data_IF_550453104446
#
_entry.id   IF_550453104446
#
_cell.length_a   1.000
_cell.length_b   1.000
_cell.length_c   1.000
_cell.angle_alpha   90.00
_cell.angle_beta   90.00
_cell.angle_gamma   90.00
#
_symmetry.space_group_name_H-M   'P 1'
#
loop_
_entity.id
_entity.type
_entity.pdbx_description
1 polymer ?
#
# COMPACT_ATOMS: atom_id res chain seq x y z
N UNK A 1 -13.86 -16.70 8.80
CA UNK A 1 -12.50 -16.26 9.55
C UNK A 1 -12.58 -14.93 8.35
N UNK A 2 -12.54 -13.35 9.32
CA UNK A 2 -12.54 -12.45 8.97
C UNK A 2 -11.01 -11.59 8.62
N UNK A 3 -10.42 -12.23 9.60
CA UNK A 3 -8.55 -11.76 9.25
C UNK A 3 -7.72 -13.23 8.87
N UNK A 4 -6.54 -12.72 8.41
CA UNK A 4 -5.24 -13.71 8.26
C UNK A 4 -5.08 -14.21 8.98
N UNK A 5 -5.14 -13.79 10.15
CA UNK A 5 -4.65 -13.89 11.74
C UNK A 5 -5.99 -14.17 12.97
N UNK A 6 -5.57 -15.47 13.71
CA UNK A 6 -6.66 -15.81 14.64
C UNK A 6 -6.76 -14.44 15.78
N UNK A 7 -8.70 -14.33 15.46
CA UNK A 7 -8.82 -13.39 16.43
C UNK A 7 -9.59 -14.28 17.59
N UNK A 8 -8.89 -13.99 18.95
CA UNK A 8 -9.51 -14.49 19.82
C UNK A 8 -10.57 -13.56 20.57
N UNK A 9 -11.48 -14.04 21.77
CA UNK A 9 -12.81 -13.37 22.40
C UNK A 9 -12.32 -12.37 23.04
N UNK A 10 -10.90 -12.43 23.83
CA UNK A 10 -10.63 -11.21 24.90
C UNK A 10 -9.25 -10.61 23.66
N UNK A 11 -9.26 -10.07 24.49
CA UNK A 11 -7.98 -8.63 23.74
C UNK A 11 -6.65 -9.61 24.31
N UNK A 12 -6.55 -9.38 25.98
CA UNK A 12 -5.60 -10.01 26.38
C UNK A 12 -4.93 -11.24 25.89
N UNK A 13 -5.37 -12.07 25.04
CA UNK A 13 -5.34 -13.97 24.46
C UNK A 13 -4.76 -13.42 23.36
N UNK A 14 -5.04 -12.13 22.89
CA UNK A 14 -4.63 -12.15 21.15
C UNK A 14 -3.04 -12.36 20.74
N UNK A 15 -3.57 -13.52 20.39
CA UNK A 15 -2.09 -14.05 19.48
C UNK A 15 -0.99 -13.18 18.66
N UNK A 16 -0.16 -13.54 18.27
CA UNK A 16 0.83 -13.01 17.19
C UNK A 16 0.91 -11.22 17.10
N UNK A 17 0.35 -10.27 18.16
CA UNK A 17 -0.13 -8.89 18.20
C UNK A 17 0.77 -8.19 17.41
N UNK A 18 2.26 -7.93 18.00
CA UNK A 18 2.63 -7.54 17.16
C UNK A 18 3.39 -7.74 15.66
N UNK A 19 3.01 -9.10 14.84
CA UNK A 19 3.29 -8.90 13.69
C UNK A 19 1.86 -8.83 13.03
N UNK A 20 0.84 -8.76 13.44
CA UNK A 20 -0.48 -7.98 13.05
C UNK A 20 -0.46 -6.50 13.08
N UNK A 21 0.09 -6.12 14.08
CA UNK A 21 0.48 -4.47 14.37
C UNK A 21 1.41 -3.80 13.14
N UNK A 22 2.48 -4.35 13.17
CA UNK A 22 3.17 -4.01 12.37
C UNK A 22 3.30 -4.52 10.68
N UNK A 23 2.67 -5.47 10.52
CA UNK A 23 1.95 -5.81 8.85
C UNK A 23 1.09 -4.52 8.56
N UNK A 24 0.21 -4.66 9.51
CA UNK A 24 -0.84 -3.51 9.08
C UNK A 24 -0.57 -2.17 9.10
N UNK A 25 0.49 -1.32 9.70
CA UNK A 25 1.24 -0.22 9.35
C UNK A 25 2.02 -0.19 8.32
N UNK A 26 2.40 -1.36 8.01
CA UNK A 26 3.42 -1.15 7.00
C UNK A 26 2.72 -1.16 5.88
N UNK A 27 1.43 -1.83 5.75
CA UNK A 27 0.91 -2.28 4.29
C UNK A 27 -0.17 -0.60 4.09
N UNK A 28 -0.75 0.24 5.62
CA UNK A 28 -0.86 1.27 5.25
C UNK A 28 0.06 2.40 5.09
N UNK A 29 1.21 2.27 5.68
CA UNK A 29 1.95 3.72 5.28
C UNK A 29 2.49 3.03 3.87
N UNK A 30 2.42 1.64 2.96
CA UNK A 30 3.14 1.62 1.52
C UNK A 30 2.09 2.16 0.91
N UNK A 31 0.87 1.71 1.21
CA UNK A 31 -0.42 2.26 0.45
C UNK A 31 -0.06 4.11 -0.06
N UNK A 32 0.23 4.55 1.13
CA UNK A 32 0.23 5.66 1.17
C UNK A 32 1.38 6.57 0.51
N UNK A 33 2.79 5.73 0.73
CA UNK A 33 3.89 6.14 0.14
C UNK A 33 3.36 5.99 -1.34
N UNK A 34 2.77 4.40 -2.05
CA UNK A 34 2.73 4.59 -2.94
C UNK A 34 1.81 5.81 -3.63
N UNK A 35 0.50 5.95 -2.86
CA UNK A 35 -0.26 6.76 -3.99
C UNK A 35 0.63 8.60 -4.04
N UNK A 36 1.24 8.70 -2.65
CA UNK A 36 1.91 9.97 -3.30
C UNK A 36 2.91 9.70 -4.40
N UNK A 37 3.23 8.34 -4.42
CA UNK A 37 4.20 8.33 -5.65
C UNK A 37 3.50 8.59 -6.79
N UNK A 38 2.21 8.00 -7.19
CA UNK A 38 1.44 8.26 -8.35
C UNK A 38 1.09 9.32 -8.24
N UNK A 39 0.65 10.93 -7.32
CA UNK A 39 0.58 11.98 -7.59
C UNK A 39 2.03 12.66 -7.72
N UNK A 40 2.96 12.58 -7.52
CA UNK A 40 4.54 13.01 -8.01
C UNK A 40 4.56 12.30 -8.90
N UNK A 41 4.49 11.54 -9.87
CA UNK A 41 4.86 10.90 -11.33
C UNK A 41 4.42 12.23 -12.34
N UNK A 42 3.02 13.02 -12.48
CA UNK A 42 2.36 13.32 -13.45
C UNK A 42 3.58 15.08 -13.64
N UNK A 43 3.62 15.33 -12.41
CA UNK A 43 4.39 16.28 -11.28
C UNK A 43 5.61 16.47 -11.98
N UNK A 44 6.18 15.56 -11.85
CA UNK A 44 7.63 15.17 -12.21
C UNK A 44 7.99 15.49 -13.76
N UNK A 45 7.23 14.74 -14.42
CA UNK A 45 7.44 14.74 -15.84
C UNK A 45 6.53 16.48 -16.39
N UNK A 46 5.88 16.72 -15.93
CA UNK A 46 5.53 18.63 -16.30
C UNK A 46 6.38 19.55 -15.99
N UNK A 47 7.39 18.81 -14.93
CA UNK A 47 8.70 19.89 -14.89
C UNK A 47 9.66 19.50 -15.74
N UNK A 48 10.00 18.12 -16.31
CA UNK A 48 10.78 17.66 -16.84
C UNK A 48 10.55 17.96 -18.59
N UNK A 49 8.81 18.25 -18.52
CA UNK A 49 8.57 18.84 -20.15
C UNK A 49 9.07 20.08 -20.03
N UNK A 50 9.07 21.01 -19.02
CA UNK A 50 9.23 22.86 -18.76
C UNK A 50 10.61 22.86 -18.89
N UNK A 51 11.86 21.73 -18.46
CA UNK A 51 13.09 22.11 -18.72
C UNK A 51 13.94 21.07 -19.60
N UNK A 52 13.36 20.26 -20.16
CA UNK A 52 13.62 19.24 -20.65
C UNK A 52 13.21 18.99 -22.34
N UNK A 53 11.95 19.38 -22.25
CA UNK A 53 11.21 19.54 -23.38
C UNK A 53 10.47 17.35 -23.95
N UNK A 54 10.13 17.33 -22.77
CA UNK A 54 9.90 15.57 -22.84
C UNK A 54 8.36 15.38 -23.18
N UNK A 55 8.17 14.47 -23.96
CA UNK A 55 6.60 14.63 -24.36
C UNK A 55 5.99 13.84 -23.20
N UNK A 56 5.25 14.32 -23.19
CA UNK A 56 3.87 13.74 -21.94
C UNK A 56 2.86 13.00 -23.33
N UNK A 57 3.41 11.61 -22.80
CA UNK A 57 3.20 10.68 -23.61
C UNK A 57 2.83 9.18 -22.59
N UNK A 58 2.07 8.44 -23.02
CA UNK A 58 2.00 6.95 -22.58
C UNK A 58 3.31 6.51 -22.19
N UNK A 59 4.21 6.38 -23.22
CA UNK A 59 5.45 5.79 -23.41
C UNK A 59 6.38 6.64 -22.23
N UNK A 60 6.45 8.00 -21.82
CA UNK A 60 6.80 8.36 -20.74
C UNK A 60 6.31 8.37 -19.22
N UNK A 61 4.82 8.18 -19.33
CA UNK A 61 4.30 9.01 -18.51
C UNK A 61 3.80 7.29 -17.39
N UNK A 62 3.80 5.78 -18.08
CA UNK A 62 3.55 4.80 -17.38
C UNK A 62 5.01 3.94 -16.63
N UNK A 63 6.26 4.38 -17.15
CA UNK A 63 7.65 4.25 -16.64
C UNK A 63 7.51 4.95 -15.73
N UNK A 64 7.49 6.38 -15.16
CA UNK A 64 8.23 6.87 -14.22
C UNK A 64 6.49 6.79 -13.56
N UNK A 65 5.13 6.72 -13.64
CA UNK A 65 3.98 5.88 -12.32
C UNK A 65 4.86 4.75 -12.01
N UNK A 66 5.09 3.80 -12.69
CA UNK A 66 5.57 2.33 -11.77
C UNK A 66 7.12 3.14 -10.88
N UNK A 67 7.48 3.91 -11.53
CA UNK A 67 9.44 3.94 -10.67
C UNK A 67 8.65 4.92 -9.29
N UNK A 68 8.14 5.89 -9.11
CA UNK A 68 7.27 6.59 -8.26
C UNK A 68 6.79 5.76 -7.56
N UNK A 69 5.47 5.26 -7.79
CA UNK A 69 4.93 4.46 -7.05
C UNK A 69 5.76 3.05 -6.11
N UNK A 70 6.90 2.83 -7.06
CA UNK A 70 7.65 1.83 -6.32
C UNK A 70 8.51 1.99 -5.56
N UNK A 71 8.88 2.82 -5.53
CA UNK A 71 9.89 3.83 -4.59
C UNK A 71 8.89 4.08 -3.31
N UNK A 72 8.05 4.81 -3.73
CA UNK A 72 6.61 5.26 -2.72
C UNK A 72 6.39 4.07 -1.59
N UNK A 73 6.24 2.80 -2.13
CA UNK A 73 5.84 1.75 -1.61
C UNK A 73 6.95 1.27 -0.66
N UNK A 74 7.98 1.31 -1.17
CA UNK A 74 9.63 0.69 -0.61
C UNK A 74 9.45 1.91 0.99
N UNK A 75 9.72 3.38 0.62
CA UNK A 75 9.83 4.51 1.63
C UNK A 75 8.76 4.36 2.37
N UNK A 76 7.59 4.28 1.99
CA UNK A 76 6.20 3.99 3.22
C UNK A 76 6.52 2.25 3.54
N UNK A 77 7.05 0.99 2.94
CA UNK A 77 6.91 -0.18 4.26
C UNK A 77 7.95 0.13 5.25
N UNK A 78 9.15 0.98 5.28
CA UNK A 78 9.91 1.45 5.67
C UNK A 78 9.46 2.38 7.27
N UNK A 79 8.69 3.31 6.79
CA UNK A 79 8.51 4.53 7.26
C UNK A 79 7.64 3.76 8.45
N UNK A 80 6.65 2.85 7.78
CA UNK A 80 5.70 1.88 8.18
C UNK A 80 6.59 1.27 9.99
N UNK A 81 7.23 0.63 9.12
CA UNK A 81 8.32 -0.21 10.66
C UNK A 81 8.98 0.66 11.57
N UNK A 82 9.18 1.90 11.52
CA UNK A 82 9.78 2.56 12.23
C UNK A 82 8.86 3.67 13.32
N UNK A 83 7.38 3.83 12.45
CA UNK A 83 6.26 4.04 12.94
C UNK A 83 5.51 3.07 13.94
N UNK A 84 5.69 1.84 13.49
CA UNK A 84 5.39 0.95 14.91
C UNK A 84 6.02 0.73 15.96
N UNK A 85 7.50 0.79 15.68
CA UNK A 85 8.44 0.69 16.69
C UNK A 85 8.53 1.83 17.45
N UNK A 86 8.25 3.08 17.22
CA UNK A 86 8.66 4.16 18.05
C UNK A 86 6.89 4.45 18.21
N UNK A 87 6.18 4.26 18.16
CA UNK A 87 4.65 4.66 18.57
C UNK A 87 4.65 3.39 19.92
N UNK A 88 5.28 2.35 19.84
CA UNK A 88 5.22 1.13 20.40
C UNK A 88 6.37 0.52 21.43
N UNK A 89 7.13 1.65 21.51
CA UNK A 89 8.37 1.13 22.35
C UNK A 89 8.26 2.03 23.44
N UNK A 90 8.64 0.96 24.52
CA UNK A 90 8.21 1.29 26.43
C UNK A 90 6.90 0.77 26.50
N UNK A 91 5.55 0.15 25.30
CA UNK A 91 4.54 -0.61 25.41
C UNK A 91 4.49 -2.18 25.86
N UNK A 92 3.63 -1.90 27.03
CA UNK A 92 3.27 -3.20 27.57
C UNK A 92 2.79 -4.20 26.83
N UNK A 93 3.15 -5.79 26.63
CA UNK A 93 2.27 -6.88 25.85
C UNK A 93 0.95 -6.70 25.67
N UNK A 94 0.51 -6.63 26.53
CA UNK A 94 -1.38 -6.52 26.44
C UNK A 94 -1.74 -5.01 25.73
N UNK A 95 -0.92 -4.01 25.78
CA UNK A 95 -0.95 -2.80 25.11
C UNK A 95 -0.73 -3.08 23.53
N UNK A 96 0.24 -4.15 23.09
CA UNK A 96 -0.21 -4.30 21.97
C UNK A 96 -1.32 -5.45 21.44
N UNK A 97 -1.40 -6.35 22.53
CA UNK A 97 -2.74 -6.92 22.18
C UNK A 97 -3.71 -6.26 22.10
N UNK A 98 -4.01 -5.55 22.75
CA UNK A 98 -5.61 -4.52 22.71
C UNK A 98 -5.34 -3.92 21.77
N UNK A 99 -4.57 -3.19 21.04
CA UNK A 99 -4.63 -2.69 19.91
C UNK A 99 -4.27 -3.75 18.54
N UNK A 100 -3.86 -4.40 18.43
CA UNK A 100 -3.71 -5.60 17.49
C UNK A 100 -5.21 -6.15 17.41
N UNK A 101 -6.09 -6.15 18.65
CA UNK A 101 -7.19 -6.94 19.13
C UNK A 101 -8.59 -6.01 18.16
N UNK A 102 -8.28 -4.47 18.55
CA UNK A 102 -9.25 -3.50 18.33
C UNK A 102 -9.00 -3.23 16.38
N UNK A 103 -7.89 -3.45 16.19
CA UNK A 103 -7.38 -3.55 14.72
C UNK A 103 -8.34 -4.88 13.91
N UNK A 104 -8.35 -5.80 14.43
CA UNK A 104 -9.18 -6.81 13.86
C UNK A 104 -10.35 -6.68 14.06
N UNK A 105 -10.99 -6.00 14.90
CA UNK A 105 -12.17 -5.70 15.20
C UNK A 105 -12.95 -4.54 13.99
N UNK A 106 -11.90 -4.05 13.39
CA UNK A 106 -12.25 -3.03 12.34
C UNK A 106 -12.70 -3.38 10.91
N UNK A 107 -13.69 -3.77 10.52
CA UNK A 107 -14.06 -4.37 9.39
C UNK A 107 -13.08 -3.73 8.09
N UNK A 108 -13.69 -2.18 8.07
CA UNK A 108 -12.72 -1.72 7.16
C UNK A 108 -11.84 -1.57 6.91
N UNK A 109 -10.56 -1.66 7.80
CA UNK A 109 -8.95 -1.70 7.87
C UNK A 109 -9.02 -2.95 7.52
N UNK A 110 -9.45 -4.27 8.06
CA UNK A 110 -9.22 -5.59 7.83
C UNK A 110 -9.11 -5.99 6.00
N UNK A 111 -10.84 -5.09 6.04
CA UNK A 111 -11.03 -5.65 4.21
C UNK A 111 -10.07 -4.59 3.43
N UNK A 112 -10.36 -3.63 3.71
CA UNK A 112 -8.52 -2.90 3.04
C UNK A 112 -7.32 -3.29 3.11
N UNK A 113 -6.95 -3.84 3.97
CA UNK A 113 -5.66 -5.32 4.00
C UNK A 113 -5.72 -6.28 3.14
N UNK A 114 -6.67 -6.82 3.34
CA UNK A 114 -7.37 -7.66 2.01
C UNK A 114 -6.90 -7.00 1.01
N UNK A 115 -7.98 -6.11 0.29
CA UNK A 115 -7.41 -5.45 -0.77
C UNK A 115 -6.64 -4.87 -1.62
N UNK A 116 -5.45 -4.67 -0.49
CA UNK A 116 -4.23 -4.15 -1.30
C UNK A 116 -3.48 -5.26 -1.06
N UNK A 117 -3.49 -5.87 0.09
CA UNK A 117 -2.57 -7.32 -0.85
C UNK A 117 -2.85 -8.25 -2.57
N UNK A 118 -4.09 -8.27 -2.44
CA UNK A 118 -4.70 -8.91 -3.98
C UNK A 118 -4.06 -7.70 -4.89
N UNK A 119 -4.42 -6.64 -4.94
CA UNK A 119 -3.97 -5.85 -5.73
C UNK A 119 -2.18 -5.59 -6.19
N UNK A 120 -2.12 -5.61 -4.70
CA UNK A 120 -0.53 -5.21 -5.14
C UNK A 120 0.04 -6.77 -5.37
N UNK A 121 -0.09 -7.88 -5.32
CA UNK A 121 0.24 -9.22 -5.87
C UNK A 121 -0.26 -9.07 -7.96
N UNK A 122 -1.49 -8.47 -7.63
CA UNK A 122 -2.11 -8.34 -9.41
C UNK A 122 -1.02 -7.18 -9.91
N UNK A 123 -0.91 -6.31 -9.42
CA UNK A 123 0.34 -5.34 -10.10
C UNK A 123 1.83 -6.12 -10.26
N UNK A 124 2.09 -6.53 -9.10
CA UNK A 124 3.17 -7.01 -9.17
C UNK A 124 3.30 -7.95 -10.58
N UNK A 125 2.25 -8.88 -10.54
CA UNK A 125 2.75 -9.81 -12.14
C UNK A 125 2.26 -9.15 -13.26
N UNK A 126 1.31 -8.15 -13.16
CA UNK A 126 0.89 -7.18 -14.52
C UNK A 126 2.20 -6.66 -14.54
N UNK A 127 2.89 -5.83 -13.87
CA UNK A 127 4.16 -5.52 -14.37
C UNK A 127 5.46 -6.18 -14.92
N UNK A 128 5.21 -7.29 -14.47
CA UNK A 128 6.31 -8.45 -14.87
C UNK A 128 5.73 -8.94 -16.55
N UNK A 129 4.74 -8.98 -16.45
CA UNK A 129 4.48 -9.37 -17.51
C UNK A 129 4.13 -8.13 -18.66
N UNK A 130 4.12 -7.15 -18.07
CA UNK A 130 3.87 -5.86 -19.13
C UNK A 130 5.98 -5.62 -19.80
N UNK A 131 6.32 -5.76 -18.81
CA UNK A 131 8.07 -5.55 -19.18
C UNK A 131 8.27 -7.19 -20.06
N UNK A 132 8.02 -8.01 -19.86
CA UNK A 132 8.21 -9.33 -20.51
C UNK A 132 7.93 -9.47 -21.93
N UNK A 133 6.60 -8.02 -22.39
CA UNK A 133 6.31 -8.32 -23.56
C UNK A 133 6.84 -7.16 -24.52
N UNK A 134 7.28 -6.43 -23.72
CA UNK A 134 8.19 -5.30 -24.24
C UNK A 134 7.28 -4.02 -23.91
N UNK A 135 6.31 -3.91 -23.22
CA UNK A 135 5.09 -2.77 -23.56
C UNK A 135 5.98 -1.92 -22.51
N UNK A 136 6.90 -2.12 -21.54
CA UNK A 136 6.75 -1.07 -20.75
C UNK A 136 8.89 -1.01 -20.26
N UNK A 137 9.62 -0.02 -21.02
CA UNK A 137 10.87 -0.05 -20.91
C UNK A 137 11.25 0.39 -19.49
N UNK A 138 11.55 -0.70 -18.82
CA UNK A 138 11.61 -1.00 -17.33
C UNK A 138 12.50 -2.59 -16.99
N UNK A 139 13.24 -2.42 -16.39
CA UNK A 139 13.91 -3.91 -15.76
C UNK A 139 12.62 -4.26 -14.54
N UNK A 140 12.78 -5.93 -15.21
CA UNK A 140 11.83 -6.68 -14.31
C UNK A 140 11.47 -6.95 -13.21
N UNK A 141 12.51 -6.21 -12.17
CA UNK A 141 12.56 -5.96 -10.81
C UNK A 141 11.56 -4.65 -10.70
N UNK A 142 12.21 -3.42 -11.61
CA UNK A 142 11.20 -1.89 -10.90
C UNK A 142 9.46 -2.23 -11.44
N UNK A 143 9.39 -3.06 -12.66
CA UNK A 143 8.24 -3.05 -13.19
C UNK A 143 7.24 -3.76 -12.04
N UNK A 144 7.96 -5.16 -11.12
CA UNK A 144 7.42 -5.78 -10.43
C UNK A 144 6.76 -4.58 -9.39
N UNK A 145 8.02 -4.24 -9.11
CA UNK A 145 7.72 -2.88 -7.57
C UNK A 145 6.99 -2.22 -8.17
N UNK A 146 7.07 -1.23 -8.95
CA UNK A 146 6.10 -0.43 -9.56
C UNK A 146 4.98 -0.87 -9.72
N UNK A 147 4.51 -1.83 -10.07
CA UNK A 147 3.33 -2.95 -10.46
C UNK A 147 2.41 -2.82 -8.81
N UNK A 148 3.27 -3.45 -7.99
CA UNK A 148 2.82 -3.37 -6.49
C UNK A 148 2.33 -2.28 -5.86
N UNK A 149 3.30 -1.38 -6.01
CA UNK A 149 3.13 0.44 -5.85
C UNK A 149 1.77 0.20 -6.57
N UNK A 150 1.21 0.71 -7.42
CA UNK A 150 0.20 0.87 -8.31
C UNK A 150 -0.84 0.07 -7.59
N UNK A 151 -0.86 -1.52 -7.38
CA UNK A 151 -2.06 -1.87 -7.39
C UNK A 151 -2.04 -1.72 -5.50
N UNK A 152 -0.62 -1.46 -4.55
CA UNK A 152 -1.07 -0.82 -3.16
C UNK A 152 -1.88 0.37 -3.39
N UNK A 153 -1.55 0.94 -4.01
CA UNK A 153 -2.20 2.32 -3.95
C UNK A 153 -3.67 2.88 -4.39
N UNK A 154 -4.38 1.20 -4.86
CA UNK A 154 -5.64 1.43 -5.14
C UNK A 154 -6.30 1.14 -3.80
N UNK A 155 -5.71 1.04 -2.88
CA UNK A 155 -6.84 0.74 -1.56
C UNK A 155 -7.29 2.14 -1.12
N UNK A 156 -6.47 3.17 -1.48
CA UNK A 156 -7.05 4.88 -1.11
C UNK A 156 -8.42 4.82 -1.94
N UNK A 157 -8.37 4.29 -2.97
CA UNK A 157 -9.56 4.43 -3.70
C UNK A 157 -10.67 3.09 -3.28
N UNK A 158 -10.39 2.18 -2.90
CA UNK A 158 -11.24 1.27 -2.32
C UNK A 158 -11.83 1.91 -0.86
N UNK A 159 -10.91 2.61 0.21
CA UNK A 159 -11.13 2.88 1.19
C UNK A 159 -12.60 4.31 1.31
N UNK A 160 -12.05 5.19 -0.13
CA UNK A 160 -13.06 6.02 -0.36
C UNK A 160 -14.32 5.65 -0.94
N UNK A 161 -14.68 4.69 -1.38
CA UNK A 161 -15.50 3.84 -2.41
C UNK A 161 -16.32 3.52 -0.99
N UNK A 162 -15.78 2.35 -0.30
CA UNK A 162 -16.01 2.10 0.57
C UNK A 162 -17.07 2.61 1.95
N UNK A 163 -16.46 3.61 2.23
CA UNK A 163 -16.97 4.95 2.79
C UNK A 163 -18.05 5.94 2.50
N UNK A 164 -18.42 5.67 0.81
CA UNK A 164 -19.44 6.35 0.63
C UNK A 164 -20.72 5.36 0.48
N UNK A 165 -20.29 4.11 0.08
CA UNK A 165 -21.09 3.30 -0.08
C UNK A 165 -22.09 3.37 1.31
N UNK A 166 -21.32 3.26 2.50
CA UNK A 166 -21.95 3.40 4.05
C UNK A 166 -22.79 4.17 3.81
N UNK A 167 -22.36 5.40 3.64
CA UNK A 167 -22.99 6.55 3.45
C UNK A 167 -24.08 6.84 2.51
N UNK A 168 -24.45 5.52 1.79
CA UNK A 168 -25.88 5.48 0.64
C UNK A 168 -27.21 5.69 2.06
N UNK A 169 -28.18 6.56 2.24
CA UNK A 169 -29.48 6.43 2.79
C UNK A 169 -30.11 5.25 2.13
N UNK A 170 -30.87 3.97 3.31
CA UNK A 170 -31.42 2.90 2.39
C UNK A 170 -33.01 3.49 1.55
#
# INVERSE_FOLDING_TARGET
MTSFYPHTTYAEDQPQAHQILYLHVIRAASMMGSAIGLLTAPASLAVSRYRHGTPFTSSTLIPQLLRHSGRGLIIGSFAGGLMTWGRMLGREEIEWQDRSWRLQENKGQVDTDKWIMGTSVAGAAAGLLATRRGAVPLGSGQAVLGGAGVGTASGVGYMIASFAREQKPA
#
